data_IF_208000756225
#
_entry.id   IF_208000756225
#
_cell.length_a   1.000
_cell.length_b   1.000
_cell.length_c   1.000
_cell.angle_alpha   90.00
_cell.angle_beta   90.00
_cell.angle_gamma   90.00
#
_symmetry.space_group_name_H-M   'P 1'
#
loop_
_entity.id
_entity.type
_entity.pdbx_description
1 polymer ?
#
# COMPACT_ATOMS: atom_id res chain seq x y z
N UNK A 1 6.20 -32.51 15.66
CA UNK A 1 6.39 -31.58 14.74
C UNK A 1 5.34 -30.47 14.66
N UNK A 2 6.33 -29.43 15.36
CA UNK A 2 5.57 -27.89 15.45
C UNK A 2 5.83 -27.30 15.01
N UNK A 3 6.80 -26.72 14.16
CA UNK A 3 6.62 -25.21 13.50
C UNK A 3 5.86 -24.76 13.55
N UNK A 4 6.24 -23.82 14.50
CA UNK A 4 4.97 -23.03 15.17
C UNK A 4 3.73 -21.90 14.53
N UNK A 5 4.57 -21.16 13.31
CA UNK A 5 4.41 -20.19 12.44
C UNK A 5 4.40 -20.69 10.87
N UNK A 6 3.02 -19.88 9.81
CA UNK A 6 3.06 -19.66 9.06
C UNK A 6 3.08 -18.07 9.02
N UNK A 7 3.97 -17.49 7.98
CA UNK A 7 3.82 -16.42 7.53
C UNK A 7 3.70 -16.34 6.51
N UNK A 8 2.79 -15.23 6.43
CA UNK A 8 2.04 -14.16 5.00
C UNK A 8 3.24 -12.90 5.24
N UNK A 9 3.87 -12.76 4.04
CA UNK A 9 4.40 -11.74 3.46
C UNK A 9 4.25 -11.21 2.53
N UNK A 10 4.26 -9.55 2.64
CA UNK A 10 3.87 -9.03 1.28
C UNK A 10 4.83 -8.34 1.33
N UNK A 11 5.36 -7.45 0.04
CA UNK A 11 6.50 -6.77 -0.61
C UNK A 11 6.63 -5.23 0.42
N UNK A 12 7.99 -5.52 1.33
CA UNK A 12 8.42 -4.00 1.83
C UNK A 12 7.83 -4.88 3.52
N UNK A 13 7.36 -5.91 3.84
CA UNK A 13 6.99 -5.90 4.99
C UNK A 13 8.27 -6.75 5.51
N UNK A 14 8.52 -6.43 6.98
CA UNK A 14 9.94 -6.77 7.57
C UNK A 14 9.28 -7.87 8.64
N UNK A 15 9.76 -8.90 8.99
CA UNK A 15 9.61 -9.97 10.04
C UNK A 15 10.90 -10.06 10.60
N UNK A 16 11.05 -9.93 12.31
CA UNK A 16 12.09 -10.50 12.96
C UNK A 16 11.50 -11.56 14.05
N UNK A 17 12.13 -13.26 14.13
CA UNK A 17 12.02 -13.98 14.36
C UNK A 17 12.80 -14.90 15.60
N UNK A 18 12.51 -15.09 16.22
CA UNK A 18 13.42 -16.01 17.01
C UNK A 18 12.98 -17.86 16.57
N UNK A 19 14.00 -18.69 16.45
CA UNK A 19 14.47 -19.84 16.25
C UNK A 19 14.97 -20.64 17.28
N UNK A 20 14.08 -21.29 17.97
CA UNK A 20 14.77 -22.27 19.55
C UNK A 20 15.26 -23.07 18.78
N UNK A 21 16.31 -23.40 18.40
CA UNK A 21 16.68 -24.49 18.09
C UNK A 21 16.95 -25.96 19.10
N UNK A 22 16.14 -26.43 19.46
CA UNK A 22 15.92 -27.28 20.56
C UNK A 22 15.57 -28.79 20.26
N UNK A 23 15.35 -28.88 18.73
CA UNK A 23 14.73 -30.43 18.30
C UNK A 23 16.40 -31.13 18.00
N UNK A 24 16.30 -32.33 17.83
CA UNK A 24 17.41 -33.75 17.95
C UNK A 24 18.42 -32.32 16.63
N UNK A 25 19.08 -32.81 17.07
CA UNK A 25 20.52 -32.21 16.12
C UNK A 25 20.21 -33.26 14.98
N UNK A 26 20.30 -32.24 13.20
CA UNK A 26 20.10 -32.80 11.97
C UNK A 26 19.80 -31.89 11.51
N UNK A 27 19.22 -31.61 9.86
CA UNK A 27 19.11 -30.80 8.92
C UNK A 27 17.75 -30.68 8.86
N UNK A 28 16.73 -29.51 8.57
CA UNK A 28 15.68 -29.47 8.53
C UNK A 28 15.31 -28.28 7.18
N UNK A 29 14.15 -28.62 6.70
CA UNK A 29 13.93 -27.82 5.53
C UNK A 29 12.64 -26.55 6.28
N UNK A 30 13.43 -24.93 5.12
CA UNK A 30 12.51 -23.62 5.41
C UNK A 30 12.25 -23.99 4.46
N UNK A 31 10.93 -23.59 3.79
CA UNK A 31 9.93 -23.59 2.39
C UNK A 31 9.35 -21.92 2.55
N UNK A 32 9.73 -21.43 1.31
CA UNK A 32 9.38 -20.16 1.12
C UNK A 32 7.96 -20.93 -0.27
N UNK A 33 6.73 -19.82 -0.52
CA UNK A 33 6.42 -20.21 -1.64
C UNK A 33 5.98 -18.89 -1.93
N UNK A 34 5.59 -18.65 -3.12
CA UNK A 34 5.18 -17.66 -3.97
C UNK A 34 3.54 -17.56 -3.70
N UNK A 35 2.79 -16.59 -3.45
CA UNK A 35 1.37 -16.97 -3.71
C UNK A 35 0.79 -16.06 -4.49
N UNK A 36 -0.79 -16.28 -5.15
CA UNK A 36 -1.01 -15.13 -5.90
C UNK A 36 -0.79 -16.02 -7.48
N UNK A 37 -0.58 -14.85 -8.47
CA UNK A 37 0.27 -15.19 -9.72
C UNK A 37 1.50 -16.79 -9.58
N UNK A 38 2.73 -16.34 -8.46
CA UNK A 38 3.34 -17.28 -8.37
C UNK A 38 3.17 -18.60 -7.82
N UNK A 39 1.65 -18.18 -7.53
CA UNK A 39 1.14 -19.57 -6.80
C UNK A 39 0.32 -20.25 -8.47
N UNK A 40 0.46 -19.37 -9.47
CA UNK A 40 0.06 -20.55 -10.30
C UNK A 40 0.60 -20.77 -11.01
N UNK A 41 2.10 -20.55 -11.04
CA UNK A 41 3.38 -21.56 -11.77
C UNK A 41 4.37 -21.88 -10.74
N UNK A 42 3.29 -22.23 -9.20
CA UNK A 42 3.78 -23.13 -8.22
C UNK A 42 5.43 -22.45 -7.39
N UNK A 43 5.55 -21.33 -7.93
CA UNK A 43 6.61 -21.19 -7.74
C UNK A 43 7.27 -21.19 -5.68
N UNK A 44 8.33 -22.08 -5.83
CA UNK A 44 8.61 -22.24 -4.32
C UNK A 44 10.29 -22.11 -4.01
N UNK A 45 10.83 -21.85 -2.32
CA UNK A 45 12.48 -21.62 -2.90
C UNK A 45 12.45 -22.78 -1.38
N UNK A 46 13.85 -23.71 -1.24
CA UNK A 46 13.90 -24.59 -0.37
C UNK A 46 15.15 -24.03 0.75
N UNK A 47 15.50 -23.62 2.08
CA UNK A 47 16.69 -23.62 2.36
C UNK A 47 16.75 -24.52 3.22
N UNK A 48 17.71 -24.64 4.00
CA UNK A 48 18.33 -25.82 5.36
C UNK A 48 18.55 -24.77 5.97
N UNK A 49 18.19 -26.05 7.31
CA UNK A 49 18.67 -25.10 8.60
C UNK A 49 19.31 -26.37 9.19
N UNK A 50 20.44 -26.30 9.63
CA UNK A 50 21.38 -26.97 9.74
C UNK A 50 21.99 -27.20 11.22
N UNK A 51 22.13 -27.81 11.82
CA UNK A 51 22.85 -28.03 13.29
C UNK A 51 24.16 -28.27 13.29
N UNK A 52 25.38 -27.86 13.66
CA UNK A 52 26.60 -27.12 13.24
C UNK A 52 27.41 -29.49 12.90
N UNK A 53 26.89 -30.12 13.74
CA UNK A 53 26.71 -31.80 13.93
C UNK A 53 26.03 -32.01 12.90
N UNK A 54 25.23 -31.96 12.36
CA UNK A 54 24.11 -32.35 11.62
C UNK A 54 24.88 -32.95 10.23
N UNK A 55 24.00 -33.64 9.47
CA UNK A 55 24.31 -34.04 8.32
C UNK A 55 23.63 -32.83 7.53
N UNK A 56 24.48 -32.80 6.08
CA UNK A 56 24.37 -32.06 5.56
C UNK A 56 22.47 -31.42 4.51
N UNK A 57 22.03 -32.46 4.51
CA UNK A 57 20.88 -33.04 3.89
C UNK A 57 19.82 -33.00 4.64
N UNK A 58 18.21 -33.36 4.99
CA UNK A 58 17.60 -33.17 5.54
C UNK A 58 17.19 -34.75 4.97
N UNK A 59 17.02 -35.26 6.18
CA UNK A 59 16.81 -36.99 6.28
C UNK A 59 15.14 -37.35 5.68
N UNK A 60 14.08 -36.11 5.70
CA UNK A 60 13.09 -35.84 5.22
C UNK A 60 13.21 -35.31 3.60
N UNK A 61 12.07 -35.99 3.21
CA UNK A 61 11.55 -35.63 1.22
C UNK A 61 11.48 -33.95 1.70
N UNK A 62 12.18 -33.53 0.64
CA UNK A 62 11.83 -32.68 0.48
C UNK A 62 10.18 -31.83 0.11
N UNK A 63 9.55 -30.71 0.84
CA UNK A 63 8.58 -30.13 0.49
C UNK A 63 8.12 -29.92 -0.54
N UNK A 64 7.36 -29.73 -1.33
CA UNK A 64 6.62 -29.79 -2.53
C UNK A 64 5.49 -28.40 -2.48
N UNK A 65 4.98 -27.71 -3.37
CA UNK A 65 4.28 -26.60 -3.38
C UNK A 65 3.22 -26.43 -2.46
N UNK A 66 2.62 -27.79 -2.76
CA UNK A 66 0.82 -28.20 -1.89
C UNK A 66 1.55 -28.74 -0.75
N UNK A 67 2.43 -29.22 -0.25
CA UNK A 67 2.57 -30.29 0.77
C UNK A 67 3.87 -29.75 1.62
N UNK A 68 3.99 -29.50 2.92
CA UNK A 68 5.13 -29.47 3.19
C UNK A 68 4.90 -28.26 4.34
N UNK A 69 3.85 -27.10 4.75
CA UNK A 69 4.18 -25.92 5.53
C UNK A 69 2.47 -26.52 6.24
N UNK A 70 3.33 -26.60 7.53
CA UNK A 70 2.09 -27.36 8.88
C UNK A 70 0.83 -26.00 9.15
N UNK A 71 0.03 -27.14 9.53
CA UNK A 71 -1.46 -26.59 10.07
C UNK A 71 -1.27 -25.98 11.22
N UNK A 72 -0.63 -25.05 11.88
CA UNK A 72 -0.54 -23.66 13.00
C UNK A 72 -1.54 -22.59 12.75
N UNK A 73 -0.95 -21.87 13.41
CA UNK A 73 -1.41 -20.32 13.48
C UNK A 73 -0.61 -19.99 12.24
N UNK A 74 -1.71 -19.35 11.20
CA UNK A 74 -1.37 -18.15 10.47
C UNK A 74 -0.84 -16.83 10.76
N UNK A 75 -0.01 -15.89 10.38
CA UNK A 75 -0.14 -14.41 10.45
C UNK A 75 -0.42 -14.50 8.79
N UNK A 76 -1.49 -13.28 9.19
CA UNK A 76 -1.93 -12.55 8.05
C UNK A 76 -2.21 -13.31 6.44
N UNK A 77 -3.01 -14.33 6.75
CA UNK A 77 -3.26 -15.14 5.68
C UNK A 77 -4.28 -13.91 5.04
N UNK A 78 -4.14 -14.48 3.05
CA UNK A 78 -4.87 -13.78 2.34
C UNK A 78 -6.49 -13.56 2.61
N UNK A 79 -7.40 -14.61 3.23
CA UNK A 79 -8.63 -14.70 3.31
C UNK A 79 -8.59 -14.36 4.92
N UNK A 80 -8.18 -13.36 5.34
CA UNK A 80 -8.23 -12.75 6.75
C UNK A 80 -9.18 -12.14 7.06
N UNK A 81 -10.08 -12.20 8.17
CA UNK A 81 -11.36 -11.61 8.84
C UNK A 81 -10.82 -10.52 9.99
N UNK A 82 -9.94 -10.00 9.84
CA UNK A 82 -9.15 -9.00 11.30
C UNK A 82 -10.12 -8.50 12.47
N UNK A 83 -11.22 -8.46 11.89
CA UNK A 83 -12.25 -7.97 12.05
C UNK A 83 -13.44 -8.85 13.34
N UNK A 84 -12.45 -10.55 13.43
CA UNK A 84 -12.68 -10.81 14.31
C UNK A 84 -11.44 -12.16 14.52
N UNK A 85 -11.96 -12.47 15.63
CA UNK A 85 -11.02 -13.61 16.29
C UNK A 85 -10.84 -15.28 15.91
N UNK A 86 -9.93 -15.20 15.24
CA UNK A 86 -9.41 -16.35 14.41
C UNK A 86 -8.75 -17.50 15.61
N UNK A 87 -9.02 -18.98 15.76
CA UNK A 87 -7.90 -19.95 16.26
C UNK A 87 -7.18 -20.34 15.38
N UNK A 88 -7.01 -19.98 14.07
CA UNK A 88 -6.08 -20.60 13.00
C UNK A 88 -5.37 -19.49 12.40
N UNK A 89 -5.54 -18.24 12.66
CA UNK A 89 -5.26 -16.81 12.35
C UNK A 89 -5.03 -15.64 13.00
N UNK A 90 -4.26 -15.54 12.73
CA UNK A 90 -3.32 -13.95 13.63
C UNK A 90 -3.48 -12.88 12.60
N UNK A 91 -3.83 -11.66 12.56
CA UNK A 91 -3.56 -10.27 12.18
C UNK A 91 -2.55 -9.44 12.59
N UNK A 92 -1.85 -8.39 11.64
CA UNK A 92 -1.14 -7.07 12.07
C UNK A 92 -1.99 -6.56 13.47
N UNK A 93 -3.26 -6.19 12.84
CA UNK A 93 -4.15 -5.01 13.64
C UNK A 93 -4.27 -6.21 15.61
N UNK A 94 -3.71 -7.59 15.34
CA UNK A 94 -3.97 -7.68 16.47
C UNK A 94 -2.68 -8.14 17.44
N UNK A 95 -1.77 -7.81 17.25
CA UNK A 95 -0.29 -8.18 17.58
C UNK A 95 -0.39 -6.57 18.47
N UNK A 96 1.00 -6.51 19.11
CA UNK A 96 1.00 -5.55 19.87
C UNK A 96 2.59 -4.85 19.81
N UNK A 97 2.14 -3.52 19.93
CA UNK A 97 3.72 -3.04 19.67
C UNK A 97 4.56 -3.54 20.89
N UNK A 98 5.48 -3.64 21.19
CA UNK A 98 6.92 -3.84 22.35
C UNK A 98 7.33 -2.54 22.77
N UNK A 99 7.01 -1.38 22.34
CA UNK A 99 7.62 -0.27 22.38
C UNK A 99 6.50 0.64 22.90
N UNK A 100 6.76 1.68 23.41
CA UNK A 100 5.72 2.59 24.06
C UNK A 100 5.04 3.34 22.39
N UNK A 101 4.12 4.04 22.98
CA UNK A 101 3.39 4.69 21.69
C UNK A 101 2.85 5.98 22.36
N UNK A 102 3.29 6.79 21.04
CA UNK A 102 2.18 8.42 21.62
C UNK A 102 1.35 8.11 22.08
N UNK A 103 0.99 8.75 23.18
CA UNK A 103 -0.44 9.27 23.69
C UNK A 103 -1.27 9.83 22.53
N UNK A 104 -0.94 10.57 21.73
CA UNK A 104 -1.62 11.28 20.79
C UNK A 104 -2.54 10.40 19.55
N UNK A 105 -1.70 9.43 19.54
CA UNK A 105 -1.98 8.38 18.64
C UNK A 105 -3.39 7.76 19.09
N UNK A 106 -3.14 7.65 20.41
CA UNK A 106 -4.11 7.05 21.19
C UNK A 106 -5.43 7.53 21.80
N UNK A 107 -5.57 8.95 21.40
CA UNK A 107 -6.48 9.78 21.55
C UNK A 107 -7.85 9.27 20.80
N UNK A 108 -9.22 9.15 21.12
CA UNK A 108 -10.12 8.20 19.95
C UNK A 108 -10.39 9.36 18.89
N UNK A 109 -10.26 10.53 19.02
CA UNK A 109 -10.60 11.40 17.32
C UNK A 109 -8.86 11.77 17.22
N UNK A 110 -9.16 11.66 15.74
CA UNK A 110 -7.45 12.36 15.31
C UNK A 110 -7.67 13.61 14.97
N UNK A 111 -6.53 14.79 14.92
CA UNK A 111 -6.61 15.71 14.60
C UNK A 111 -7.29 16.03 12.86
N UNK A 112 -6.92 15.21 12.37
CA UNK A 112 -7.14 14.79 10.46
C UNK A 112 -7.01 13.46 10.50
N UNK A 113 -8.54 13.42 9.68
CA UNK A 113 -9.24 12.30 9.12
C UNK A 113 -9.15 12.45 7.44
N UNK A 114 -8.57 11.11 7.01
CA UNK A 114 -8.69 11.58 5.59
C UNK A 114 -9.12 9.57 5.38
N UNK A 115 -10.14 10.09 3.71
CA UNK A 115 -10.33 8.52 3.52
C UNK A 115 -9.44 8.53 2.06
N UNK A 116 -9.18 7.54 2.06
CA UNK A 116 -8.52 7.01 0.47
C UNK A 116 -8.74 5.61 -0.06
N UNK A 117 -10.50 6.03 -1.00
CA UNK A 117 -10.75 4.59 -1.40
C UNK A 117 -9.24 4.95 -2.69
N UNK A 118 -9.32 3.49 -3.31
CA UNK A 118 -8.14 2.86 -4.37
C UNK A 118 -8.95 1.66 -5.11
N UNK A 119 -8.98 1.73 -6.65
CA UNK A 119 -9.60 1.44 -7.19
C UNK A 119 -8.85 0.95 -8.72
N UNK A 120 -8.57 -0.35 -9.73
CA UNK A 120 -9.09 0.48 -10.79
C UNK A 120 -9.61 0.43 -11.92
N UNK A 121 -9.24 1.35 -12.85
CA UNK A 121 -9.82 1.45 -14.08
C UNK A 121 -9.40 0.77 -15.07
N UNK A 122 -10.61 0.12 -15.50
CA UNK A 122 -10.10 -0.61 -16.70
C UNK A 122 -10.86 -0.04 -18.25
N UNK A 123 -9.94 0.02 -18.61
CA UNK A 123 -10.16 0.78 -20.33
C UNK A 123 -10.82 -0.38 -21.06
N UNK A 124 -11.83 0.48 -22.16
CA UNK A 124 -12.31 -0.47 -23.27
C UNK A 124 -11.37 0.00 -24.44
N UNK A 125 -11.62 -1.24 -25.80
CA UNK A 125 -10.87 -0.37 -26.60
C UNK A 125 -11.30 0.36 -27.21
N UNK A 126 -12.20 1.34 -27.12
CA UNK A 126 -12.84 2.63 -27.62
C UNK A 126 -11.90 3.53 -27.07
N UNK A 127 -11.99 3.04 -25.47
CA UNK A 127 -10.72 4.37 -24.84
C UNK A 127 -9.48 4.12 -25.20
N UNK A 128 -8.85 3.34 -25.67
CA UNK A 128 -7.41 3.22 -25.95
C UNK A 128 -7.00 3.94 -27.56
N UNK A 129 -7.98 3.38 -28.22
CA UNK A 129 -8.10 3.36 -30.08
C UNK A 129 -8.21 4.88 -29.97
N UNK A 130 -9.23 5.28 -29.40
CA UNK A 130 -9.71 6.97 -29.51
C UNK A 130 -8.71 7.93 -30.39
N UNK A 131 -9.16 8.53 -31.03
CA UNK A 131 -8.16 9.04 -32.03
C UNK A 131 -7.16 10.21 -31.42
N UNK A 132 -6.11 10.68 -31.52
CA UNK A 132 -5.28 11.44 -30.51
C UNK A 132 -5.44 11.46 -29.47
N UNK A 133 -5.45 10.51 -28.48
CA UNK A 133 -5.31 10.18 -26.90
C UNK A 133 -4.49 8.92 -26.93
N UNK A 134 -3.46 9.12 -26.02
CA UNK A 134 -2.19 8.48 -25.36
C UNK A 134 -2.80 7.92 -24.12
N UNK A 135 -3.85 6.83 -23.54
CA UNK A 135 -4.15 6.74 -22.48
C UNK A 135 -2.50 5.67 -22.30
N UNK A 136 -1.73 5.92 -21.00
CA UNK A 136 -0.86 5.45 -20.11
C UNK A 136 -2.01 3.74 -19.24
N UNK A 137 -1.65 2.76 -19.63
CA UNK A 137 -1.94 1.57 -19.26
C UNK A 137 -1.24 0.46 -18.62
N UNK A 138 -1.80 -0.74 -18.04
CA UNK A 138 -0.48 -1.51 -17.86
C UNK A 138 -1.59 -3.20 -18.38
N UNK A 139 -1.23 -3.66 -18.91
CA UNK A 139 -1.97 -5.06 -19.47
C UNK A 139 -1.97 -6.22 -18.29
N UNK A 140 -3.14 -6.13 -17.48
CA UNK A 140 -2.94 -7.17 -16.67
C UNK A 140 -3.04 -8.06 -17.27
N UNK A 141 -2.72 -9.73 -16.63
CA UNK A 141 -2.48 -11.02 -16.80
C UNK A 141 -3.73 -11.53 -17.15
N UNK A 142 -4.66 -11.08 -16.90
CA UNK A 142 -6.42 -11.39 -17.68
C UNK A 142 -6.28 -10.74 -18.52
N UNK A 143 -5.98 -9.48 -19.41
CA UNK A 143 -5.82 -9.38 -20.51
C UNK A 143 -6.31 -7.78 -20.44
N UNK A 144 -6.97 -7.52 -19.24
CA UNK A 144 -7.55 -6.20 -19.04
C UNK A 144 -6.43 -5.07 -19.17
N UNK A 145 -6.74 -3.58 -19.66
CA UNK A 145 -5.49 -2.57 -19.56
C UNK A 145 -6.24 -1.75 -18.42
N UNK A 146 -5.52 -1.42 -17.22
CA UNK A 146 -5.88 -0.97 -16.39
C UNK A 146 -4.78 0.10 -16.24
N UNK A 147 -5.34 1.36 -15.05
CA UNK A 147 -4.72 2.08 -14.72
C UNK A 147 -5.21 2.08 -12.94
N UNK A 148 -4.28 2.54 -12.18
CA UNK A 148 -4.85 2.74 -10.57
C UNK A 148 -5.20 4.22 -10.58
N UNK A 149 -6.44 4.20 -9.54
CA UNK A 149 -6.86 5.64 -8.86
C UNK A 149 -7.02 5.48 -6.93
N UNK A 150 -6.17 6.23 -6.72
CA UNK A 150 -6.25 6.48 -5.54
C UNK A 150 -7.41 7.85 -5.23
N UNK A 151 -8.50 7.99 -4.40
CA UNK A 151 -9.24 8.84 -4.46
C UNK A 151 -9.62 9.71 -6.11
N UNK A 152 -10.09 8.59 -6.91
CA UNK A 152 -10.25 9.19 -8.30
C UNK A 152 -9.32 9.63 -9.07
N UNK A 153 -8.00 9.62 -9.13
CA UNK A 153 -6.92 10.40 -9.22
C UNK A 153 -5.91 9.41 -9.54
N UNK A 154 -4.98 8.58 -10.56
CA UNK A 154 -4.10 8.19 -11.11
C UNK A 154 -3.37 9.25 -10.80
N UNK A 155 -2.12 8.94 -10.01
CA UNK A 155 -0.72 10.00 -9.56
C UNK A 155 0.21 9.92 -11.09
N UNK A 156 0.29 11.18 -11.62
CA UNK A 156 1.47 11.56 -12.14
C UNK A 156 2.76 11.78 -11.47
N UNK A 157 3.95 11.53 -11.92
CA UNK A 157 5.01 12.09 -11.11
C UNK A 157 5.35 13.86 -11.43
N UNK A 158 5.56 14.67 -10.49
CA UNK A 158 6.15 16.21 -11.31
C UNK A 158 7.11 15.95 -11.79
N UNK A 159 7.64 16.96 -12.76
CA UNK A 159 8.81 17.24 -13.53
C UNK A 159 10.08 17.38 -12.74
N UNK A 160 10.07 17.72 -11.45
CA UNK A 160 10.59 18.09 -10.74
C UNK A 160 10.54 17.55 -9.50
N UNK A 161 11.35 17.09 -8.27
CA UNK A 161 11.13 16.75 -6.94
C UNK A 161 10.44 17.90 -6.13
N UNK A 162 9.63 17.57 -5.57
CA UNK A 162 8.95 19.07 -4.68
C UNK A 162 9.42 19.05 -3.57
N UNK A 163 10.62 18.00 -3.17
CA UNK A 163 11.44 18.56 -1.97
C UNK A 163 12.23 19.28 -2.16
N UNK A 164 13.01 19.28 -3.66
CA UNK A 164 14.14 20.37 -3.94
C UNK A 164 14.00 21.17 -4.88
N UNK A 165 12.62 21.09 -5.64
CA UNK A 165 12.31 22.04 -6.71
C UNK A 165 10.97 22.41 -6.71
N UNK A 166 10.63 22.93 -5.58
CA UNK A 166 9.29 22.74 -5.68
C UNK A 166 8.44 24.19 -6.58
N UNK A 167 9.33 25.31 -6.62
CA UNK A 167 9.00 26.01 -7.21
C UNK A 167 9.28 26.23 -8.92
N UNK A 168 9.77 25.03 -9.41
CA UNK A 168 9.87 24.58 -10.85
C UNK A 168 8.36 23.40 -10.73
N UNK A 169 7.89 23.33 -10.15
CA UNK A 169 6.37 22.59 -10.39
C UNK A 169 5.58 23.79 -10.51
N UNK A 170 4.78 23.99 -11.53
CA UNK A 170 3.21 24.34 -11.52
C UNK A 170 2.33 24.03 -10.54
N UNK A 171 1.45 25.16 -9.62
CA UNK A 171 0.92 24.88 -8.97
C UNK A 171 -0.75 24.17 -9.33
N UNK A 172 -0.55 24.42 -10.48
CA UNK A 172 -1.93 23.59 -11.35
C UNK A 172 -1.55 21.76 -11.93
N UNK A 173 -0.87 21.49 -11.51
CA UNK A 173 -0.33 20.07 -11.57
C UNK A 173 -0.50 19.43 -9.83
N UNK A 174 -0.73 20.40 -9.04
CA UNK A 174 -0.76 19.13 -7.80
C UNK A 174 -2.48 19.25 -7.63
N UNK A 175 -3.15 17.85 -7.72
CA UNK A 175 -4.62 18.15 -7.39
C UNK A 175 -4.68 17.00 -6.53
N UNK A 176 -5.99 16.88 -5.73
CA UNK A 176 -6.87 15.81 -4.56
C UNK A 176 -8.24 15.96 -4.77
N UNK A 177 -8.57 14.75 -4.08
CA UNK A 177 -9.66 14.78 -4.48
C UNK A 177 -10.79 16.16 -4.26
N UNK A 178 -10.31 16.96 -3.94
CA UNK A 178 -11.38 18.30 -4.20
C UNK A 178 -11.17 18.87 -4.88
N UNK A 179 -10.10 18.87 -5.34
CA UNK A 179 -9.66 19.78 -6.52
C UNK A 179 -8.70 19.62 -8.03
N UNK A 180 -10.03 18.30 -8.45
CA UNK A 180 -8.97 17.90 -9.87
C UNK A 180 -9.31 18.89 -10.75
N UNK A 181 -8.54 18.77 -11.79
CA UNK A 181 -8.57 18.97 -12.54
C UNK A 181 -9.97 19.43 -13.10
N UNK A 182 -10.31 20.73 -14.21
CA UNK A 182 -11.57 20.82 -14.72
C UNK A 182 -11.98 19.70 -15.64
N UNK A 183 -11.48 19.43 -16.70
CA UNK A 183 -11.62 18.29 -17.90
C UNK A 183 -11.64 17.20 -17.31
N UNK A 184 -11.57 16.49 -15.89
CA UNK A 184 -10.98 15.49 -15.40
C UNK A 184 -12.04 14.10 -15.58
N UNK A 185 -11.99 13.63 -16.37
CA UNK A 185 -12.71 11.91 -16.44
C UNK A 185 -12.67 11.22 -15.58
N UNK A 186 -12.72 9.90 -16.41
CA UNK A 186 -12.48 8.26 -15.13
C UNK A 186 -11.67 8.12 -15.37
N UNK A 187 -10.39 8.99 -15.86
CA UNK A 187 -8.79 8.62 -16.17
C UNK A 187 -8.43 9.53 -15.62
N UNK A 188 -8.87 10.35 -14.23
CA UNK A 188 -8.06 11.52 -13.72
C UNK A 188 -6.28 11.72 -13.37
N UNK A 189 -5.79 12.84 -14.06
CA UNK A 189 -4.08 12.13 -14.01
C UNK A 189 -3.66 13.64 -13.54
N UNK A 190 -2.94 13.67 -12.51
CA UNK A 190 -2.63 14.47 -12.01
C UNK A 190 -1.12 14.15 -10.83
N UNK A 191 -0.56 15.31 -10.50
CA UNK A 191 0.23 15.05 -9.15
C UNK A 191 -0.80 15.01 -8.33
N UNK A 192 -1.50 13.97 -7.76
CA UNK A 192 -1.40 14.00 -6.43
C UNK A 192 -1.17 14.01 -5.15
N UNK A 193 -1.60 15.26 -4.38
CA UNK A 193 -1.06 15.96 -3.01
C UNK A 193 -1.92 16.33 -1.99
N UNK A 194 -1.99 15.67 -0.93
CA UNK A 194 -2.79 15.41 0.29
C UNK A 194 -1.93 17.02 1.17
N UNK A 195 -2.32 17.77 1.60
CA UNK A 195 -2.04 18.75 2.44
C UNK A 195 -1.94 18.18 4.11
N UNK A 196 -1.27 18.23 4.55
CA UNK A 196 -0.74 17.66 6.22
C UNK A 196 -0.76 18.79 6.98
N UNK A 197 -1.35 19.31 8.08
CA UNK A 197 -0.52 20.55 9.40
C UNK A 197 0.51 19.77 10.04
N UNK A 198 1.64 20.35 10.30
CA UNK A 198 2.72 19.68 11.08
C UNK A 198 2.52 19.38 12.50
N UNK A 199 2.68 18.23 13.03
CA UNK A 199 2.55 17.63 14.32
C UNK A 199 0.87 17.03 14.77
N UNK A 200 -0.07 16.86 13.79
CA UNK A 200 -1.27 16.49 14.03
C UNK A 200 -0.61 14.93 13.57
N UNK A 201 -2.10 14.64 14.50
CA UNK A 201 -2.37 12.92 14.80
C UNK A 201 -3.37 12.62 13.48
N UNK A 202 -2.68 12.20 12.44
CA UNK A 202 -3.48 11.61 10.92
C UNK A 202 -4.10 10.13 10.70
N UNK A 203 -5.26 10.49 10.85
CA UNK A 203 -5.92 9.27 10.62
C UNK A 203 -5.85 8.87 9.29
N UNK A 204 -5.44 7.90 8.34
CA UNK A 204 -5.78 7.35 6.87
C UNK A 204 -6.53 6.00 7.62
N UNK A 205 -7.57 5.75 6.35
CA UNK A 205 -8.90 5.45 6.15
C UNK A 205 -8.72 4.74 4.78
N UNK A 206 -7.68 3.67 4.95
CA UNK A 206 -7.60 3.30 3.60
C UNK A 206 -8.41 1.84 2.80
N UNK A 207 -9.03 1.94 1.74
CA UNK A 207 -10.49 1.26 1.33
C UNK A 207 -10.26 0.54 -0.08
N UNK A 208 -10.09 -0.15 0.06
CA UNK A 208 -9.70 -1.46 -1.57
C UNK A 208 -11.36 -1.45 -1.95
N UNK A 209 -11.24 -0.68 -3.14
CA UNK A 209 -12.45 -0.99 -3.90
C UNK A 209 -12.09 -2.48 -5.61
N UNK A 210 -10.78 -2.71 -5.12
CA UNK A 210 -11.07 -3.24 -6.45
C UNK A 210 -11.25 -5.02 -5.71
N UNK A 211 -12.23 -5.66 -7.42
CA UNK A 211 -12.76 -6.68 -7.15
C UNK A 211 -11.85 -8.35 -7.24
N UNK A 212 -10.88 -8.01 -7.20
CA UNK A 212 -9.69 -9.52 -7.19
C UNK A 212 -10.09 -10.11 -6.42
N UNK A 213 -10.29 -11.29 -6.58
CA UNK A 213 -10.02 -12.17 -5.46
C UNK A 213 -9.32 -12.29 -4.73
N UNK A 214 -8.45 -12.41 -4.06
CA UNK A 214 -6.84 -13.15 -3.29
C UNK A 214 -5.79 -11.79 -3.63
N UNK A 215 -6.09 -11.09 -3.76
CA UNK A 215 -5.29 -9.66 -4.33
C UNK A 215 -5.41 -8.51 -2.89
N UNK A 216 -4.66 -8.80 -1.96
CA UNK A 216 -3.94 -7.54 -0.83
C UNK A 216 -3.11 -6.07 -1.76
N UNK A 217 -3.23 -5.52 -1.65
CA UNK A 217 -2.40 -4.56 -1.82
C UNK A 217 -1.61 -4.16 -0.59
N UNK A 218 -0.37 -4.16 -0.51
CA UNK A 218 0.46 -3.44 0.64
C UNK A 218 0.52 -2.18 -0.07
N UNK A 219 0.22 -1.26 1.21
CA UNK A 219 0.21 0.03 1.28
C UNK A 219 1.77 0.73 1.74
N UNK A 220 2.57 1.31 1.65
CA UNK A 220 3.98 1.99 1.97
C UNK A 220 3.67 3.37 2.35
N UNK A 221 4.21 3.89 3.16
CA UNK A 221 4.01 5.63 3.61
C UNK A 221 5.91 5.85 3.68
N UNK A 222 6.68 6.65 2.83
CA UNK A 222 7.69 7.37 3.33
C UNK A 222 7.81 8.17 4.36
N UNK A 223 9.26 8.00 5.11
CA UNK A 223 9.06 9.47 6.21
C UNK A 223 9.26 9.06 7.29
N UNK A 224 7.60 7.98 7.53
CA UNK A 224 7.01 7.80 8.72
C UNK A 224 7.05 5.92 8.89
N UNK A 225 7.23 5.59 9.88
CA UNK A 225 5.91 4.29 10.82
C UNK A 225 4.68 4.67 10.92
N UNK A 226 3.58 4.10 10.95
CA UNK A 226 2.18 4.10 11.40
C UNK A 226 1.96 3.31 12.43
N UNK A 227 1.06 3.46 13.05
CA UNK A 227 0.56 2.51 13.59
C UNK A 227 -0.93 2.06 13.44
N UNK A 228 -0.92 0.68 13.02
CA UNK A 228 -2.00 -0.10 12.81
C UNK A 228 -3.12 -0.15 13.36
N UNK A 229 -4.11 0.97 13.45
CA UNK A 229 -5.16 0.88 14.39
C UNK A 229 -6.44 -0.10 14.42
N UNK A 230 -6.54 -0.43 12.85
CA UNK A 230 -7.24 -1.27 12.76
C UNK A 230 -7.61 -2.23 11.27
N UNK A 231 -8.05 -3.46 10.87
CA UNK A 231 -8.06 -3.68 9.33
C UNK A 231 -9.61 -4.37 9.42
N UNK A 232 -9.84 -4.76 8.36
CA UNK A 232 -11.38 -5.23 8.70
C UNK A 232 -11.41 -5.08 7.05
N UNK A 233 -13.17 -5.79 6.78
CA UNK A 233 -14.28 -6.23 5.74
C UNK A 233 -15.21 -5.70 6.01
N UNK A 234 -16.31 -5.44 5.36
CA UNK A 234 -17.80 -5.63 5.82
C UNK A 234 -18.03 -6.06 6.91
N UNK A 235 -18.96 -6.00 7.78
CA UNK A 235 -19.86 -7.13 8.92
C UNK A 235 -21.08 -7.57 7.77
N UNK A 236 -21.58 -6.86 7.23
CA UNK A 236 -21.95 -7.34 6.31
C UNK A 236 -21.89 -8.02 4.89
N UNK A 237 -22.19 -9.34 5.12
CA UNK A 237 -21.90 -10.18 4.50
C UNK A 237 -22.71 -10.22 2.65
N UNK A 238 -23.54 -9.21 3.09
CA UNK A 238 -24.53 -9.24 1.39
C UNK A 238 -23.66 -8.25 0.56
N UNK A 239 -22.38 -7.32 1.25
CA UNK A 239 -21.50 -6.14 0.55
C UNK A 239 -20.91 -6.96 -0.05
N UNK A 240 -21.34 -7.13 -1.67
CA UNK A 240 -20.04 -7.44 -2.43
C UNK A 240 -18.95 -6.62 -2.31
N UNK A 241 -18.77 -5.74 -2.44
CA UNK A 241 -18.17 -4.28 -2.97
C UNK A 241 -18.24 -2.98 -1.58
N UNK A 242 -17.50 -3.06 -0.89
CA UNK A 242 -16.74 -1.80 -0.08
C UNK A 242 -16.37 -0.49 -1.28
N UNK A 243 -17.25 0.75 -0.79
CA UNK A 243 -16.76 1.63 -1.36
C UNK A 243 -16.51 2.85 -0.29
N UNK A 244 -16.18 4.08 -0.83
CA UNK A 244 -16.33 5.12 -0.32
C UNK A 244 -17.09 5.36 0.99
N UNK A 245 -18.49 5.53 0.50
CA UNK A 245 -19.51 5.75 0.92
C UNK A 245 -20.00 4.67 1.97
N UNK A 246 -19.77 3.53 2.13
CA UNK A 246 -20.03 2.23 2.82
C UNK A 246 -18.61 2.56 4.01
N UNK A 247 -17.93 2.84 3.36
CA UNK A 247 -16.76 2.87 4.85
C UNK A 247 -16.59 4.25 5.49
N UNK A 248 -17.31 5.52 5.02
CA UNK A 248 -17.73 6.46 5.46
C UNK A 248 -19.21 5.97 6.59
N UNK A 249 -20.10 5.03 6.28
CA UNK A 249 -21.18 5.04 6.59
C UNK A 249 -20.86 3.99 8.26
N UNK A 250 -19.98 3.31 7.99
CA UNK A 250 -19.37 2.72 8.93
C UNK A 250 -18.62 2.74 9.67
N UNK A 251 -17.25 3.83 9.01
CA UNK A 251 -17.29 5.18 10.44
C UNK A 251 -18.12 5.55 10.93
N UNK A 252 -18.90 6.02 10.99
CA UNK A 252 -20.09 7.13 11.31
C UNK A 252 -20.82 6.44 12.13
N UNK A 253 -21.14 4.83 11.98
CA UNK A 253 -21.87 3.85 12.80
C UNK A 253 -21.03 3.01 14.21
N UNK A 254 -19.58 3.40 13.53
CA UNK A 254 -18.45 2.77 14.61
C UNK A 254 -18.20 1.71 14.37
N UNK A 255 -18.76 1.32 13.27
CA UNK A 255 -18.33 -0.29 12.76
C UNK A 255 -16.77 -0.44 12.32
N UNK A 256 -16.22 0.41 11.67
CA UNK A 256 -14.76 0.84 11.38
C UNK A 256 -14.03 0.40 12.74
N UNK A 257 -13.65 -1.07 12.96
CA UNK A 257 -12.99 -1.40 14.45
C UNK A 257 -11.64 -0.29 14.76
N UNK A 258 -11.50 0.00 15.93
CA UNK A 258 -10.28 0.75 16.19
C UNK A 258 -9.62 -0.95 17.10
N UNK A 259 -8.74 -0.76 17.38
CA UNK A 259 -7.71 -1.07 18.58
C UNK A 259 -6.70 -0.07 19.01
N UNK A 260 -6.91 0.42 20.28
CA UNK A 260 -6.10 1.35 20.85
C UNK A 260 -4.88 0.46 21.95
N UNK A 261 -5.20 -1.12 22.40
CA UNK A 261 -4.23 -1.30 23.15
C UNK A 261 -3.06 -1.90 22.57
N UNK A 262 -2.21 -0.84 22.75
CA UNK A 262 -0.60 -1.21 21.74
C UNK A 262 -0.53 -1.41 20.69
N UNK A 263 -1.44 -0.48 19.62
CA UNK A 263 -1.45 -0.62 18.50
C UNK A 263 0.06 -0.83 17.55
N UNK A 264 0.46 -1.81 16.87
CA UNK A 264 1.57 -2.52 15.83
C UNK A 264 2.24 -1.32 15.21
N UNK A 265 3.64 -1.04 15.53
CA UNK A 265 3.83 -0.05 14.09
C UNK A 265 4.64 -0.58 12.78
N UNK A 266 4.12 -0.32 11.54
CA UNK A 266 4.32 -0.41 10.46
C UNK A 266 5.07 0.48 9.88
N UNK A 267 5.40 0.31 8.54
CA UNK A 267 5.74 1.50 7.54
C UNK A 267 4.65 0.33 6.40
N UNK A 268 4.83 -0.97 6.28
CA UNK A 268 4.35 -1.10 5.11
C UNK A 268 2.63 -1.69 5.92
N UNK A 269 1.70 -2.43 4.97
CA UNK A 269 0.59 -3.07 5.81
C UNK A 269 -0.27 -3.01 4.25
N UNK A 270 -0.75 -4.38 3.97
CA UNK A 270 -1.24 -4.82 2.89
C UNK A 270 -3.00 -4.53 3.65
N UNK A 271 -3.62 -4.01 2.67
CA UNK A 271 -5.10 -3.57 2.62
C UNK A 271 -5.96 -4.89 2.01
N UNK A 272 -6.87 -5.83 2.95
CA UNK A 272 -7.17 -6.81 2.78
C UNK A 272 -8.16 -6.59 1.71
N UNK A 273 -8.46 -7.22 0.22
CA UNK A 273 -9.49 -7.49 -0.92
C UNK A 273 -10.65 -7.39 -0.15
N UNK A 274 -11.89 -6.52 -0.86
CA UNK A 274 -12.81 -6.02 -0.57
C UNK A 274 -12.84 -5.06 1.37
N UNK A 275 -12.25 -4.79 1.66
CA UNK A 275 -11.90 -4.22 3.21
C UNK A 275 -11.06 -2.97 3.40
N UNK A 276 -10.89 -2.67 4.56
CA UNK A 276 -10.31 -1.42 4.64
C UNK A 276 -8.71 -1.47 5.66
N UNK A 277 -8.22 -0.67 5.76
CA UNK A 277 -7.49 -0.63 6.78
C UNK A 277 -7.25 0.96 7.48
N UNK A 278 -7.12 1.34 9.00
CA UNK A 278 -7.05 2.07 10.00
C UNK A 278 -6.04 2.37 9.98
N UNK A 279 -5.00 3.35 9.69
CA UNK A 279 -3.61 3.78 9.90
C UNK A 279 -3.66 5.24 10.99
N UNK A 280 -2.74 5.12 11.72
CA UNK A 280 -2.49 6.70 12.44
C UNK A 280 -0.37 6.87 12.59
N UNK A 281 -0.57 7.96 12.48
CA UNK A 281 0.91 8.96 12.85
C UNK A 281 0.85 9.88 13.16
N UNK A 282 1.64 10.40 13.83
CA UNK A 282 2.26 11.95 13.55
C UNK A 282 2.86 12.24 12.62
N UNK A 283 2.31 13.96 12.06
CA UNK A 283 3.24 14.06 11.31
C UNK A 283 4.11 15.27 11.35
N UNK A 284 5.13 14.62 12.10
CA UNK A 284 6.37 15.38 12.81
C UNK A 284 7.53 15.71 11.62
N UNK A 285 7.58 15.08 10.80
CA UNK A 285 8.18 14.84 9.99
C UNK A 285 7.54 15.88 8.75
N UNK A 286 8.50 17.23 8.61
CA UNK A 286 7.95 18.36 7.49
C UNK A 286 8.30 17.54 6.41
N UNK A 287 7.76 17.44 5.12
CA UNK A 287 8.51 17.07 4.26
C UNK A 287 7.42 16.86 3.01
N UNK A 288 7.74 15.95 1.84
CA UNK A 288 7.08 15.76 0.60
C UNK A 288 7.26 13.59 0.99
N UNK A 289 6.04 13.19 1.46
CA UNK A 289 6.19 11.48 1.42
C UNK A 289 5.39 11.06 1.24
N UNK A 290 6.31 10.08 -0.23
CA UNK A 290 5.06 9.20 -1.31
C UNK A 290 4.44 8.29 -0.54
N UNK A 291 3.27 8.09 -0.09
CA UNK A 291 2.59 7.11 0.00
C UNK A 291 1.56 6.28 -1.29
N UNK A 292 2.04 4.95 -1.21
CA UNK A 292 1.78 4.00 -2.58
C UNK A 292 1.77 2.50 -2.16
N UNK A 293 0.83 1.67 -3.08
CA UNK A 293 1.25 0.82 -3.17
C UNK A 293 2.31 -0.15 -3.15
N UNK A 294 2.84 -1.30 -2.72
CA UNK A 294 4.22 -1.48 -2.77
C UNK A 294 4.52 -2.74 -4.21
N UNK A 295 3.37 -3.12 -5.01
CA UNK A 295 3.28 -3.24 -6.50
C UNK A 295 3.90 -2.21 -7.46
N UNK A 296 5.24 -3.12 -7.51
CA UNK A 296 5.88 -2.17 -8.88
C UNK A 296 5.07 -1.53 -9.66
N UNK A 297 4.10 -2.61 -10.26
CA UNK A 297 3.35 -2.04 -11.60
C UNK A 297 2.22 -1.58 -11.60
N UNK A 298 1.57 -1.56 -10.20
CA UNK A 298 0.42 -0.42 -9.36
C UNK A 298 1.09 0.85 -9.11
N UNK A 299 2.34 1.04 -8.69
CA UNK A 299 3.20 2.52 -8.58
C UNK A 299 3.22 2.79 -10.16
N UNK A 300 3.71 2.54 -11.05
CA UNK A 300 3.76 2.56 -12.19
C UNK A 300 3.00 3.35 -12.38
N UNK A 301 1.66 2.29 -12.66
CA UNK A 301 0.25 3.24 -13.01
C UNK A 301 -0.94 4.03 -12.10
N UNK A 302 0.11 4.27 -11.16
CA UNK A 302 -0.63 6.05 -10.52
C UNK A 302 -1.21 5.27 -9.11
N UNK A 303 -0.84 3.92 -8.36
CA UNK A 303 -1.55 3.87 -7.45
C UNK A 303 -0.65 4.80 -5.98
N UNK A 304 -0.54 5.67 -5.94
CA UNK A 304 0.41 6.71 -5.47
C UNK A 304 -0.36 7.68 -5.22
N UNK A 305 0.11 8.81 -4.05
CA UNK A 305 0.02 10.20 -3.63
C UNK A 305 1.06 10.42 -2.80
N UNK A 306 1.33 11.83 -2.46
CA UNK A 306 2.36 12.65 -2.08
C UNK A 306 1.72 13.20 -0.63
N UNK A 307 1.85 12.63 0.76
CA UNK A 307 1.80 13.88 2.19
C UNK A 307 2.71 14.70 1.89
N UNK A 308 2.21 16.01 2.11
CA UNK A 308 3.02 17.18 1.84
C UNK A 308 2.89 17.21 3.96
N UNK A 309 4.12 17.18 4.71
CA UNK A 309 3.75 17.84 6.03
C UNK A 309 4.24 18.79 6.04
N UNK A 310 3.43 20.07 7.14
CA UNK A 310 4.10 21.29 6.84
C UNK A 310 3.81 22.39 5.58
N UNK A 311 4.68 23.13 6.35
CA UNK A 311 5.12 24.41 4.99
C UNK A 311 6.48 24.62 4.75
N UNK A 312 6.33 24.73 3.37
CA UNK A 312 8.11 24.30 3.04
C UNK A 312 8.91 25.76 3.41
N UNK A 313 8.67 26.38 5.09
CA UNK A 313 9.17 27.29 5.99
C UNK A 313 9.86 25.99 6.78
N UNK A 314 9.49 24.92 6.70
CA UNK A 314 9.60 23.87 7.81
C UNK A 314 10.83 22.73 6.99
N UNK A 315 10.81 23.13 5.88
CA UNK A 315 11.67 22.34 5.15
C UNK A 315 13.49 22.79 5.32
N UNK A 316 14.51 21.55 5.88
CA UNK A 316 15.72 21.99 5.64
C UNK A 316 15.74 22.49 4.16
N UNK A 317 17.11 23.50 4.17
CA UNK A 317 17.86 23.92 2.46
C UNK A 317 18.29 23.31 1.92
N UNK A 318 17.61 22.87 0.33
CA UNK A 318 18.23 21.96 -0.31
C UNK A 318 20.04 21.98 -0.17
N UNK A 319 20.57 20.91 -0.20
CA UNK A 319 22.31 20.89 -0.03
C UNK A 319 22.64 21.44 -1.13
N UNK A 320 23.71 21.75 -0.95
CA UNK A 320 25.03 22.48 -2.06
C UNK A 320 25.13 21.71 -3.07
N UNK A 321 25.36 22.33 -4.22
CA UNK A 321 25.26 21.35 -5.30
C UNK A 321 24.43 19.89 -5.62
N UNK A 322 23.29 20.06 -4.93
CA UNK A 322 21.85 18.90 -4.93
C UNK A 322 21.59 18.90 -6.55
N UNK A 323 22.03 17.43 -7.33
CA UNK A 323 20.91 17.79 -8.53
C UNK A 323 19.86 18.14 -9.22
N UNK A 324 19.98 19.03 -10.24
CA UNK A 324 18.39 19.80 -10.66
C UNK A 324 18.11 18.86 -11.34
N UNK A 325 16.58 18.72 -11.52
CA UNK A 325 16.41 18.30 -13.01
C UNK A 325 15.46 19.35 -13.92
N UNK A 326 14.81 18.93 -14.85
CA UNK A 326 13.69 20.70 -15.48
C UNK A 326 12.78 19.74 -16.38
N UNK A 327 11.57 20.25 -16.49
CA UNK A 327 10.90 19.95 -17.47
C UNK A 327 11.21 18.92 -18.79
N UNK A 328 10.77 18.01 -18.72
CA UNK A 328 11.20 16.84 -19.61
C UNK A 328 10.24 17.45 -20.97
N UNK A 329 9.15 18.28 -20.66
CA UNK A 329 7.88 18.47 -21.82
C UNK A 329 8.89 19.17 -22.68
N UNK A 330 8.98 18.70 -24.15
CA UNK A 330 9.37 20.02 -24.98
C UNK A 330 8.26 20.61 -25.22
N UNK A 331 8.65 22.48 -25.34
CA UNK A 331 7.98 23.25 -25.49
C UNK A 331 7.28 22.94 -27.12
N UNK A 332 5.80 22.85 -27.02
CA UNK A 332 4.67 22.31 -27.96
C UNK A 332 4.86 24.04 -28.62
N UNK A 333 5.60 24.25 -29.56
CA UNK A 333 5.37 25.27 -30.96
C UNK A 333 4.01 25.24 -31.27
N UNK A 334 2.90 25.99 -30.89
CA UNK A 334 1.70 26.39 -31.86
C UNK A 334 1.74 25.75 -33.40
N UNK A 335 0.98 25.23 -34.51
CA UNK A 335 1.37 25.35 -35.37
C UNK A 335 0.76 26.42 -35.79
N UNK A 336 1.81 27.74 -36.77
CA UNK A 336 1.81 28.72 -37.24
C UNK A 336 0.29 28.48 -37.81
N UNK A 337 -0.55 29.90 -37.19
CA UNK A 337 -1.67 29.98 -37.45
C UNK A 337 -1.60 30.96 -38.67
N UNK A 338 -1.91 30.48 -40.29
CA UNK A 338 -1.42 31.56 -41.41
C UNK A 338 -2.29 32.47 -40.80
N UNK A 339 -1.91 33.45 -40.58
CA UNK A 339 -2.33 35.06 -40.83
C UNK A 339 -1.97 35.11 -42.28
N UNK A 340 -3.15 35.24 -42.64
CA UNK A 340 -3.27 36.29 -44.68
C UNK A 340 -2.76 35.02 -45.35
N UNK A 341 -3.42 34.56 -46.40
CA UNK A 341 -4.40 34.74 -47.48
C UNK A 341 -5.60 34.05 -47.93
#
# INVERSE_FOLDING_TARGET
MTILFVLFEFESERYDFVINADRTPGAYWIQLRGLGECGINRVQQLGILRYARGPYQPTSIPPSYDYGIPQGVVLNPLDARCNEVRRDAICVSQLKNAQDIDRGILNPRPDVKIFLPFRFHVYTPEDLFALNTYNRHLVAPNGDHVISLIDEISYLSPPSPPLSQYDDISPDQFCNGDNRPPNCGQNCMCTHKVDIPRDAIVEVVLVDEVQQPNLSHPFHLHGYAFNVIGIGRSPDQNVKKINLKHALDLDRQGLLHRQFNLPPGKDTIAVPNNGYVVLRFRADNPGFWLFHCHFLFHIVIGMNLIFQVGTLNDLPPVPEGFPTCGDHVPPITPPMTNVNK
#
